data_IF_853132643056
#
_entry.id   IF_853132643056
#
_cell.length_a   1.000
_cell.length_b   1.000
_cell.length_c   1.000
_cell.angle_alpha   90.00
_cell.angle_beta   90.00
_cell.angle_gamma   90.00
#
_symmetry.space_group_name_H-M   'P 1'
#
loop_
_entity.id
_entity.type
_entity.pdbx_description
1 polymer ?
#
# COMPACT_ATOMS: atom_id res chain seq x y z
N UNK A 1 5.67 -36.79 13.52
CA UNK A 1 4.64 -36.13 13.49
C UNK A 1 3.76 -35.12 13.65
N UNK A 2 4.82 -34.09 13.81
CA UNK A 2 4.49 -32.70 13.82
C UNK A 2 4.88 -31.74 12.81
N UNK A 3 4.26 -31.91 11.77
CA UNK A 3 5.07 -31.20 10.56
C UNK A 3 3.55 -30.96 9.73
N UNK A 4 2.40 -31.07 9.80
CA UNK A 4 1.41 -31.00 9.22
C UNK A 4 0.55 -29.99 9.55
N UNK A 5 0.64 -29.61 11.11
CA UNK A 5 -0.10 -28.67 12.00
C UNK A 5 0.02 -27.16 11.03
N UNK A 6 1.79 -26.80 10.73
CA UNK A 6 1.88 -25.17 10.79
C UNK A 6 1.27 -24.97 9.28
N UNK A 7 0.85 -25.81 8.63
CA UNK A 7 0.79 -25.72 7.00
C UNK A 7 -0.62 -25.22 7.12
N UNK A 8 -1.99 -25.58 8.55
CA UNK A 8 -3.21 -24.99 8.35
C UNK A 8 -3.50 -23.55 8.57
N UNK A 9 -2.10 -22.84 9.47
CA UNK A 9 -1.99 -21.35 9.39
C UNK A 9 -1.84 -20.33 8.28
N UNK A 10 -1.20 -21.02 7.75
CA UNK A 10 -0.91 -20.80 5.87
C UNK A 10 -2.08 -20.56 5.21
N UNK A 11 -3.09 -21.13 5.78
CA UNK A 11 -4.15 -21.18 4.54
C UNK A 11 -4.90 -20.14 5.20
N UNK A 12 -4.08 -18.66 4.84
CA UNK A 12 -4.87 -17.66 4.84
C UNK A 12 -6.03 -17.59 3.37
N UNK A 13 -7.67 -17.99 4.29
CA UNK A 13 -8.46 -17.96 2.97
C UNK A 13 -8.26 -16.68 2.18
N UNK A 14 -8.21 -16.84 0.70
CA UNK A 14 -8.15 -16.13 -0.17
C UNK A 14 -9.08 -15.07 -0.38
N UNK A 15 -8.55 -13.92 0.49
CA UNK A 15 -9.61 -12.59 1.15
C UNK A 15 -9.36 -12.35 -0.68
N UNK A 16 -11.09 -12.13 -0.48
CA UNK A 16 -11.05 -11.66 -2.18
C UNK A 16 -10.75 -10.32 -2.80
N UNK A 17 -9.59 -9.87 -3.60
CA UNK A 17 -9.13 -8.76 -3.90
C UNK A 17 -10.43 -7.84 -3.77
N UNK A 18 -9.93 -6.69 -2.68
CA UNK A 18 -10.85 -5.70 -2.84
C UNK A 18 -10.86 -4.78 -4.25
N UNK A 19 -11.41 -4.37 -5.02
CA UNK A 19 -10.68 -3.73 -6.07
C UNK A 19 -12.12 -2.45 -6.38
N UNK A 20 -13.15 -2.02 -5.60
CA UNK A 20 -14.17 -1.47 -5.63
C UNK A 20 -13.97 -0.23 -4.91
N UNK A 21 -14.56 0.96 -5.46
CA UNK A 21 -14.87 2.02 -4.85
C UNK A 21 -13.27 2.83 -4.71
N UNK A 22 -12.86 3.29 -3.37
CA UNK A 22 -11.51 4.37 -3.20
C UNK A 22 -10.56 3.31 -4.15
N UNK A 23 -10.71 2.03 -3.86
CA UNK A 23 -8.92 0.93 -4.14
C UNK A 23 -9.54 1.06 -5.86
N UNK A 24 -10.23 1.00 -6.60
CA UNK A 24 -10.86 1.35 -8.10
C UNK A 24 -10.01 2.69 -8.43
N UNK A 25 -9.68 3.72 -7.91
CA UNK A 25 -9.15 5.05 -7.99
C UNK A 25 -7.36 4.67 -8.01
N UNK A 26 -7.15 4.64 -6.61
CA UNK A 26 -5.82 4.32 -6.45
C UNK A 26 -5.21 2.76 -5.67
N UNK A 27 -4.70 2.42 -5.84
CA UNK A 27 -3.82 1.44 -5.31
C UNK A 27 -3.49 1.02 -3.90
N UNK A 28 -3.38 2.46 -3.14
CA UNK A 28 -3.10 2.25 -1.93
C UNK A 28 -3.60 3.83 -1.23
N UNK A 29 -4.71 3.89 -0.98
CA UNK A 29 -5.42 5.29 -0.13
C UNK A 29 -5.32 5.58 0.95
N UNK A 30 -5.12 4.67 1.68
CA UNK A 30 -4.25 4.47 3.21
C UNK A 30 -3.01 5.24 3.18
N UNK A 31 -1.77 4.86 1.86
CA UNK A 31 -0.56 5.47 2.07
C UNK A 31 -0.63 6.72 1.70
N UNK A 32 -1.43 7.21 0.86
CA UNK A 32 -1.67 8.32 0.25
C UNK A 32 -2.64 9.68 1.81
N UNK A 33 -3.35 9.01 2.41
CA UNK A 33 -4.02 9.78 3.35
C UNK A 33 -2.81 9.88 4.14
N UNK A 34 -2.44 9.05 4.52
CA UNK A 34 -1.11 8.83 5.62
C UNK A 34 0.14 10.12 5.25
N UNK A 35 0.28 10.02 4.03
CA UNK A 35 1.61 11.02 3.65
C UNK A 35 1.27 12.78 3.89
N UNK A 36 -1.07 12.85 3.42
CA UNK A 36 -1.27 14.04 3.88
C UNK A 36 -1.57 14.14 4.94
N UNK A 37 -1.72 13.50 6.20
CA UNK A 37 -1.35 13.69 7.49
C UNK A 37 -0.35 14.01 8.18
N UNK A 38 1.02 13.60 7.34
CA UNK A 38 2.13 13.79 8.18
C UNK A 38 2.57 15.60 7.38
N UNK A 39 1.66 15.64 5.89
CA UNK A 39 2.31 16.52 5.92
C UNK A 39 1.46 17.43 6.22
N UNK A 40 0.16 17.50 6.71
CA UNK A 40 -0.43 18.48 7.36
C UNK A 40 -0.25 18.86 8.80
N UNK A 41 0.01 17.79 9.77
CA UNK A 41 0.99 18.14 11.30
C UNK A 41 2.26 18.46 10.93
N UNK A 42 3.19 18.58 10.22
CA UNK A 42 4.62 19.40 9.78
C UNK A 42 3.78 20.83 9.36
N UNK A 43 3.29 20.76 8.38
CA UNK A 43 2.30 22.34 8.46
C UNK A 43 2.16 22.92 9.97
N UNK A 44 1.16 21.79 10.55
CA UNK A 44 0.55 22.44 11.82
C UNK A 44 1.39 22.91 12.81
N UNK A 45 2.85 22.35 13.04
CA UNK A 45 3.41 22.46 14.11
C UNK A 45 4.60 23.49 13.68
N UNK A 46 4.37 24.16 12.25
CA UNK A 46 4.87 24.65 11.69
C UNK A 46 7.07 24.72 12.24
N UNK A 47 7.00 23.06 11.63
CA UNK A 47 8.47 22.44 12.14
C UNK A 47 9.17 22.27 11.41
N UNK A 48 10.12 22.63 11.14
CA UNK A 48 11.47 22.85 9.71
C UNK A 48 11.40 21.23 9.85
N UNK A 49 11.85 20.75 11.17
CA UNK A 49 12.71 19.44 11.12
C UNK A 49 11.27 18.42 10.90
N UNK A 50 10.43 18.10 11.52
CA UNK A 50 9.08 17.52 11.04
C UNK A 50 8.78 17.46 9.28
N UNK A 51 9.14 18.64 8.57
CA UNK A 51 8.59 18.59 7.13
C UNK A 51 10.24 18.42 6.45
N UNK A 52 11.67 17.90 6.90
CA UNK A 52 12.51 17.37 6.47
C UNK A 52 12.28 15.44 7.02
N UNK A 53 11.94 15.50 8.13
CA UNK A 53 11.63 13.85 8.44
C UNK A 53 10.63 13.34 7.10
N UNK A 54 9.63 14.37 7.04
CA UNK A 54 8.38 14.05 5.95
C UNK A 54 9.14 13.19 4.74
N UNK A 55 10.16 13.69 4.30
CA UNK A 55 10.88 13.40 3.16
C UNK A 55 11.36 12.08 3.29
N UNK A 56 12.36 11.18 4.10
CA UNK A 56 12.96 10.14 3.94
C UNK A 56 11.76 8.94 4.71
N UNK A 57 10.38 9.74 5.06
CA UNK A 57 9.34 8.54 5.47
C UNK A 57 8.11 8.14 4.37
N UNK A 58 8.18 9.35 3.42
CA UNK A 58 7.44 9.06 2.26
C UNK A 58 8.41 7.89 1.37
N UNK A 59 9.78 8.55 1.14
CA UNK A 59 11.02 7.44 0.22
C UNK A 59 10.43 6.20 1.01
N UNK A 60 10.62 5.72 2.49
CA UNK A 60 10.25 4.44 2.95
C UNK A 60 8.91 4.15 2.88
N UNK A 61 8.01 4.72 2.65
CA UNK A 61 6.11 3.93 2.43
C UNK A 61 6.72 3.51 0.69
N UNK A 62 7.48 4.53 -0.50
CA UNK A 62 7.06 3.96 -1.63
C UNK A 62 7.93 2.44 -1.57
N UNK A 63 9.33 2.01 -0.46
CA UNK A 63 9.59 0.83 -0.53
C UNK A 63 8.97 -0.10 0.05
N UNK A 64 7.96 0.08 1.25
CA UNK A 64 6.93 -0.70 2.04
C UNK A 64 5.75 -1.20 0.38
N UNK A 65 5.68 -0.31 -0.09
CA UNK A 65 4.36 -0.45 -1.24
C UNK A 65 5.11 -1.37 -2.22
N UNK A 66 6.31 -1.02 -2.53
CA UNK A 66 6.76 -2.58 -3.21
C UNK A 66 6.89 -3.75 -3.31
N UNK A 67 7.07 -3.57 -1.75
CA UNK A 67 6.93 -5.13 -1.31
C UNK A 67 5.81 -5.60 -1.05
N UNK A 68 4.56 -5.05 -0.32
CA UNK A 68 3.49 -5.26 -0.42
C UNK A 68 2.85 -5.41 -1.91
N UNK A 69 3.14 -4.87 -2.96
CA UNK A 69 2.60 -4.84 -4.38
C UNK A 69 3.49 -6.81 -4.96
N UNK A 70 4.43 -6.59 -4.31
CA UNK A 70 5.18 -8.21 -4.59
C UNK A 70 4.34 -9.10 -3.94
N UNK A 71 4.23 -8.92 -2.81
CA UNK A 71 3.17 -10.23 -1.73
C UNK A 71 2.02 -10.49 -2.46
N UNK A 72 1.20 -9.10 -2.67
CA UNK A 72 -0.20 -9.34 -3.50
C UNK A 72 0.31 -10.16 -5.13
N UNK A 73 0.75 -9.94 -5.63
CA UNK A 73 1.26 -10.64 -6.72
C UNK A 73 2.00 -11.89 -6.62
N UNK A 74 2.63 -12.71 -5.64
CA UNK A 74 3.09 -13.93 -5.37
C UNK A 74 0.98 -14.18 -4.95
N UNK A 75 0.23 -13.45 -4.34
CA UNK A 75 -0.64 -14.07 -3.95
C UNK A 75 -1.84 -14.27 -4.48
N UNK A 76 -2.09 -13.30 -5.30
CA UNK A 76 -3.61 -12.93 -6.15
C UNK A 76 -2.29 -13.01 -7.93
N UNK A 77 -1.43 -13.21 -8.30
CA UNK A 77 -1.22 -13.22 -9.37
C UNK A 77 -2.02 -12.60 -10.77
N UNK A 78 -2.58 -13.40 -11.53
CA UNK A 78 -2.98 -13.01 -12.72
C UNK A 78 -4.21 -11.60 -12.24
N UNK A 79 -5.06 -11.72 -11.80
CA UNK A 79 -6.35 -11.18 -10.65
C UNK A 79 -5.76 -9.94 -10.11
N UNK A 80 -4.16 -9.64 -9.54
CA UNK A 80 -3.79 -8.31 -9.09
C UNK A 80 -2.71 -7.75 -10.32
N UNK A 81 -2.62 -8.32 -11.55
CA UNK A 81 -1.72 -7.84 -12.85
C UNK A 81 -3.42 -7.30 -13.21
N UNK A 82 -4.40 -7.80 -13.73
CA UNK A 82 -5.75 -7.26 -13.83
C UNK A 82 -6.09 -5.66 -13.43
N UNK A 83 -5.87 -5.95 -12.29
CA UNK A 83 -6.36 -4.82 -11.06
C UNK A 83 -5.43 -3.88 -11.70
N UNK A 84 -4.07 -4.28 -11.52
CA UNK A 84 -2.72 -3.00 -11.93
C UNK A 84 -2.81 -2.48 -13.22
N UNK A 85 -3.69 -2.38 -13.89
CA UNK A 85 -4.18 -2.25 -15.87
C UNK A 85 -5.19 -1.61 -15.25
N UNK A 86 -5.93 -1.71 -14.39
CA UNK A 86 -7.58 -1.16 -14.28
C UNK A 86 -6.47 0.26 -13.76
N UNK A 87 -6.33 0.06 -12.71
CA UNK A 87 -5.95 0.96 -11.33
C UNK A 87 -4.40 1.23 -11.71
N UNK A 88 -4.23 2.17 -12.69
CA UNK A 88 -2.15 2.50 -12.92
C UNK A 88 -1.67 3.44 -11.52
N UNK A 89 -2.61 4.18 -11.29
CA UNK A 89 -2.31 5.25 -10.05
C UNK A 89 -1.94 4.62 -8.36
N UNK A 90 -0.63 4.73 -8.15
CA UNK A 90 -0.34 4.29 -7.12
C UNK A 90 -0.71 4.90 -5.83
N UNK A 91 -0.51 6.11 -5.37
CA UNK A 91 -0.85 6.91 -4.26
C UNK A 91 -1.46 8.33 -4.95
N UNK A 92 -1.65 8.66 -5.69
CA UNK A 92 -1.95 10.41 -6.38
C UNK A 92 -2.40 9.79 -7.43
N UNK A 93 -3.82 10.57 -7.92
CA UNK A 93 -4.48 10.45 -8.95
C UNK A 93 -3.78 11.59 -10.26
N UNK A 94 -3.33 11.20 -11.17
CA UNK A 94 -2.96 11.70 -12.44
C UNK A 94 -1.01 12.36 -11.82
N UNK A 95 -0.77 12.19 -11.22
CA UNK A 95 1.10 12.20 -10.61
C UNK A 95 1.75 11.08 -10.55
N UNK A 96 1.25 10.03 -10.73
CA UNK A 96 2.18 8.62 -10.72
C UNK A 96 1.32 7.58 -11.05
#
# INVERSE_FOLDING_TARGET
MCKGFIRKLTQKSKAKLSTTGIYGVVRHPLYTSNGLLALGMAILFKSMCALLFSIPYALLYLFIIHFEEKNLLERYGEEYKEYKRKTPWKMIPKVI
#
